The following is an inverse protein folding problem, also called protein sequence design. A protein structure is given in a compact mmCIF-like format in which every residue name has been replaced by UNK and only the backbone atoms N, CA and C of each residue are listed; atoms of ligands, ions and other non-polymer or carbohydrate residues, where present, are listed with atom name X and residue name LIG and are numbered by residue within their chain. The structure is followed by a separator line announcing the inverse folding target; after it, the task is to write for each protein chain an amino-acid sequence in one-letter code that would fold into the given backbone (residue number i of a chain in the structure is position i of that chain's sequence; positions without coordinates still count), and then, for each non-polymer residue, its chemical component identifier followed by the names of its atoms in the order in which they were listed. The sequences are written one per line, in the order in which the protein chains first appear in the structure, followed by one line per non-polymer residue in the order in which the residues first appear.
data_IF_860857183953
#
_entry.id   IF_860857183953
#
_cell.length_a   1.000
_cell.length_b   1.000
_cell.length_c   1.000
_cell.angle_alpha   90.00
_cell.angle_beta   90.00
_cell.angle_gamma   90.00
#
_symmetry.space_group_name_H-M   'P 1'
#
loop_
_entity.id
_entity.type
_entity.pdbx_description
1 polymer ?
#
# COMPACT_ATOMS: atom_id res chain seq x y z
N UNK A 1 3.06 -10.65 -23.56
CA UNK A 1 4.39 -10.38 -23.60
C UNK A 1 4.94 -8.95 -23.98
N UNK A 2 4.26 -8.56 -25.05
CA UNK A 2 4.52 -7.03 -25.41
C UNK A 2 4.59 -5.88 -24.55
N UNK A 3 3.63 -6.05 -23.61
CA UNK A 3 2.55 -4.64 -22.50
C UNK A 3 4.01 -4.93 -21.64
N UNK A 4 4.62 -6.50 -20.88
CA UNK A 4 5.12 -6.57 -19.91
C UNK A 4 6.12 -5.83 -20.39
N UNK A 5 7.08 -6.20 -21.22
CA UNK A 5 8.37 -5.50 -21.79
C UNK A 5 8.34 -3.94 -22.14
N UNK A 6 7.22 -3.73 -22.74
CA UNK A 6 7.10 -1.88 -22.17
C UNK A 6 7.16 -1.53 -21.14
N UNK A 7 6.47 -2.48 -20.08
CA UNK A 7 6.08 -1.60 -18.77
C UNK A 7 7.38 -1.60 -17.95
N UNK A 8 8.45 -3.23 -18.54
CA UNK A 8 9.54 -2.38 -17.81
C UNK A 8 10.32 -1.43 -18.50
N UNK A 9 10.42 -1.24 -19.35
CA UNK A 9 11.10 -0.51 -20.63
C UNK A 9 10.91 1.41 -19.38
N UNK A 10 9.56 1.51 -19.40
CA UNK A 10 8.77 2.57 -18.68
C UNK A 10 10.20 2.95 -17.36
N UNK A 11 10.02 1.68 -16.61
CA UNK A 11 10.07 1.71 -15.51
C UNK A 11 11.98 2.06 -15.11
N UNK A 12 12.15 1.35 -16.39
CA UNK A 12 13.81 1.28 -16.55
C UNK A 12 14.27 2.88 -16.51
N UNK A 13 13.67 3.66 -17.18
CA UNK A 13 13.72 5.10 -17.30
C UNK A 13 14.43 5.84 -15.99
N UNK A 14 13.59 5.71 -15.07
CA UNK A 14 13.33 6.13 -13.75
C UNK A 14 14.40 5.95 -12.89
N UNK A 15 14.48 4.48 -13.76
CA UNK A 15 15.41 3.44 -12.70
C UNK A 15 16.71 3.62 -12.70
N UNK A 16 17.33 3.47 -14.13
CA UNK A 16 18.47 3.90 -14.71
C UNK A 16 19.17 4.97 -14.30
N UNK A 17 18.35 6.10 -14.25
CA UNK A 17 17.98 7.66 -14.38
C UNK A 17 19.12 7.70 -12.53
N UNK A 18 18.58 7.03 -11.38
CA UNK A 18 18.56 7.12 -10.06
C UNK A 18 20.09 5.80 -9.66
N UNK A 19 19.90 5.11 -10.92
CA UNK A 19 21.59 3.83 -10.78
C UNK A 19 22.54 3.90 -11.66
N UNK A 20 23.03 5.19 -11.59
CA UNK A 20 24.03 5.36 -12.95
C UNK A 20 25.49 4.76 -12.79
N UNK A 21 25.77 3.79 -12.12
CA UNK A 21 26.63 3.07 -11.52
C UNK A 21 26.67 1.64 -12.46
N UNK A 22 25.37 1.75 -12.93
CA UNK A 22 24.72 0.48 -13.59
C UNK A 22 24.48 0.61 -15.01
N UNK A 23 24.55 -0.38 -15.44
CA UNK A 23 24.16 -0.91 -17.08
C UNK A 23 23.00 -0.38 -17.48
N UNK A 24 22.83 0.81 -18.22
CA UNK A 24 21.41 1.22 -18.88
C UNK A 24 20.62 -0.10 -19.26
N UNK A 25 19.30 -0.31 -19.10
CA UNK A 25 18.73 -1.34 -19.39
C UNK A 25 18.60 -2.67 -18.17
N UNK A 26 19.38 -2.19 -17.15
CA UNK A 26 19.60 -3.60 -16.27
C UNK A 26 18.36 -4.21 -16.01
N UNK A 27 17.24 -3.62 -16.07
CA UNK A 27 16.02 -4.78 -15.63
C UNK A 27 15.44 -5.62 -16.60
N UNK A 28 15.87 -5.22 -18.06
CA UNK A 28 15.45 -6.15 -18.92
C UNK A 28 15.61 -7.38 -19.09
N UNK A 29 14.62 -8.45 -19.19
CA UNK A 29 14.56 -9.74 -18.90
C UNK A 29 14.94 -10.27 -17.43
N UNK A 30 14.41 -9.37 -16.53
CA UNK A 30 14.54 -10.00 -15.41
C UNK A 30 13.12 -10.03 -14.70
N UNK A 31 12.07 -9.53 -15.44
CA UNK A 31 10.47 -9.65 -14.92
C UNK A 31 10.44 -10.33 -15.46
N UNK A 32 9.58 -11.41 -15.76
CA UNK A 32 8.91 -12.50 -16.78
C UNK A 32 7.33 -12.70 -16.53
N UNK A 33 6.76 -11.96 -15.28
CA UNK A 33 5.54 -12.48 -14.88
C UNK A 33 4.75 -11.02 -14.28
N UNK A 34 3.49 -10.78 -14.89
CA UNK A 34 2.42 -9.98 -14.66
C UNK A 34 2.77 -9.17 -12.83
N UNK A 35 3.16 -10.28 -12.11
CA UNK A 35 2.83 -9.93 -10.66
C UNK A 35 4.37 -9.67 -10.24
N UNK A 36 5.48 -10.30 -10.76
CA UNK A 36 6.75 -9.51 -10.86
C UNK A 36 7.36 -8.06 -11.08
N UNK A 37 6.48 -7.40 -12.61
CA UNK A 37 6.31 -6.29 -13.05
C UNK A 37 5.68 -5.27 -12.13
N UNK A 38 4.47 -5.80 -11.79
CA UNK A 38 3.60 -4.91 -10.58
C UNK A 38 4.37 -4.57 -9.57
N UNK A 39 4.96 -5.64 -9.17
CA UNK A 39 6.18 -5.64 -7.78
C UNK A 39 7.30 -4.29 -8.23
N UNK A 40 7.60 -4.50 -8.97
CA UNK A 40 8.88 -3.77 -9.58
C UNK A 40 8.40 -2.03 -10.14
N UNK A 41 7.34 -1.89 -10.31
CA UNK A 41 6.15 -0.74 -10.55
C UNK A 41 6.18 -0.26 -9.20
N UNK A 42 5.84 -0.60 -8.31
CA UNK A 42 4.88 -0.91 -7.00
C UNK A 42 6.51 -0.35 -5.60
N UNK A 43 7.53 -0.52 -6.29
CA UNK A 43 8.55 -0.55 -5.36
C UNK A 43 9.46 1.02 -6.26
N UNK A 44 9.47 1.10 -7.27
CA UNK A 44 9.78 2.24 -7.95
C UNK A 44 9.21 3.31 -7.72
N UNK A 45 7.89 3.72 -7.72
CA UNK A 45 6.78 4.50 -7.11
C UNK A 45 7.10 4.48 -5.82
N UNK A 46 7.66 3.63 -4.89
CA UNK A 46 8.00 4.07 -3.44
C UNK A 46 9.02 5.08 -3.62
N UNK A 47 10.02 4.68 -4.18
CA UNK A 47 11.39 5.27 -4.19
C UNK A 47 11.37 6.69 -5.05
N UNK A 48 9.96 6.87 -6.16
CA UNK A 48 10.40 8.09 -6.66
C UNK A 48 9.69 9.30 -6.11
N UNK A 49 8.36 8.69 -4.86
CA UNK A 49 7.99 9.50 -4.26
C UNK A 49 7.62 9.49 -2.96
N UNK A 50 8.95 9.38 -2.16
CA UNK A 50 9.97 9.23 -1.16
C UNK A 50 9.29 10.57 -0.51
N UNK A 51 8.45 10.53 0.69
CA UNK A 51 8.08 12.00 1.11
C UNK A 51 7.31 12.55 1.06
N UNK A 52 6.73 11.68 -0.19
CA UNK A 52 5.31 13.20 -0.73
C UNK A 52 3.99 12.28 -0.44
N UNK A 53 4.01 11.62 0.60
CA UNK A 53 2.82 10.76 1.30
C UNK A 53 2.41 9.92 0.31
N UNK A 54 2.24 9.81 -1.10
CA UNK A 54 1.60 9.37 -2.08
C UNK A 54 1.44 7.24 -1.65
N UNK A 55 2.50 7.02 -1.04
CA UNK A 55 2.48 5.67 -0.52
C UNK A 55 1.43 5.20 0.09
N UNK A 56 1.06 5.70 0.62
CA UNK A 56 0.05 5.28 1.61
C UNK A 56 -1.31 4.87 0.66
N UNK A 57 -1.74 5.78 -0.74
CA UNK A 57 -2.75 5.73 -1.37
C UNK A 57 -2.74 4.35 -2.26
N UNK A 58 -1.38 4.15 -2.47
CA UNK A 58 -0.66 3.30 -3.59
C UNK A 58 -1.09 1.90 -2.81
N UNK A 59 -0.89 1.67 -1.30
CA UNK A 59 -1.18 0.51 -0.47
C UNK A 59 -2.79 0.52 -0.83
N UNK A 60 -3.61 1.22 -0.44
CA UNK A 60 -4.94 1.21 0.00
C UNK A 60 -5.47 0.89 -1.70
N UNK A 61 -4.71 1.49 -2.91
CA UNK A 61 -5.39 1.15 -4.33
C UNK A 61 -5.16 -0.67 -4.64
N UNK A 62 -4.20 -1.01 -4.07
CA UNK A 62 -3.32 -2.35 -4.54
C UNK A 62 -4.42 -3.29 -3.21
N UNK A 63 -4.68 -3.11 -2.36
CA UNK A 63 -5.28 -3.77 -1.33
C UNK A 63 -6.85 -4.02 -1.97
N UNK A 64 -7.31 -2.43 -2.72
CA UNK A 64 -8.70 -2.27 -2.94
C UNK A 64 -8.57 -3.41 -4.31
N UNK A 65 -7.25 -3.72 -5.23
CA UNK A 65 -7.65 -4.65 -6.04
C UNK A 65 -7.55 -6.02 -5.48
N UNK A 66 -6.55 -6.09 -4.82
CA UNK A 66 -6.42 -7.99 -4.63
C UNK A 66 -7.78 -8.11 -3.76
N UNK A 67 -8.52 -7.37 -3.13
CA UNK A 67 -9.76 -7.47 -2.18
C UNK A 67 -9.27 -8.30 -0.57
N UNK A 68 -8.07 -8.10 -0.33
CA UNK A 68 -7.66 -8.57 1.01
C UNK A 68 -6.41 -7.92 1.38
N UNK A 69 -6.43 -7.38 2.70
CA UNK A 69 -5.05 -6.41 3.08
C UNK A 69 -3.55 -7.41 3.51
N UNK A 70 -4.62 -8.49 3.63
CA UNK A 70 -3.11 -9.84 3.92
C UNK A 70 -1.47 -9.41 3.43
N UNK A 71 -1.93 -9.36 2.07
CA UNK A 71 -0.16 -9.62 1.38
C UNK A 71 0.36 -7.89 1.75
N UNK A 72 -0.57 -7.07 1.51
CA UNK A 72 -0.01 -5.70 2.22
C UNK A 72 0.54 -5.73 3.29
N UNK A 73 -0.32 -6.34 4.11
CA UNK A 73 0.17 -6.34 5.45
C UNK A 73 1.39 -6.91 5.73
N UNK A 74 1.48 -8.18 5.49
CA UNK A 74 2.86 -9.34 5.35
C UNK A 74 4.15 -8.61 4.84
N UNK A 75 3.69 -8.09 3.53
CA UNK A 75 4.84 -7.84 2.69
C UNK A 75 6.00 -6.33 3.25
N UNK A 76 4.38 -5.52 3.30
CA UNK A 76 5.03 -4.05 3.82
C UNK A 76 4.79 -3.08 4.72
N UNK A 77 3.99 -3.89 5.65
CA UNK A 77 3.70 -3.51 7.56
C UNK A 77 4.27 -4.08 8.18
N UNK A 78 4.15 -5.31 9.00
CA UNK A 78 4.96 -6.23 9.37
C UNK A 78 6.48 -6.18 9.57
N UNK A 79 6.91 -6.13 8.24
CA UNK A 79 8.48 -5.24 8.56
C UNK A 79 8.81 -4.57 9.62
N UNK A 80 8.27 -3.55 9.83
CA UNK A 80 8.31 -2.67 10.05
C UNK A 80 8.15 -2.73 12.07
N UNK A 81 6.96 -3.62 12.17
CA UNK A 81 6.59 -3.60 13.26
C UNK A 81 7.39 -4.49 14.13
N UNK A 82 7.90 -5.56 13.39
CA UNK A 82 8.87 -6.48 13.94
C UNK A 82 10.14 -5.56 14.73
N UNK A 83 10.50 -4.71 13.64
CA UNK A 83 11.69 -3.84 14.53
C UNK A 83 11.65 -3.33 15.31
N UNK A 84 10.07 -3.23 15.97
CA UNK A 84 9.73 -2.41 16.97
C UNK A 84 9.34 -3.17 18.11
N UNK A 85 9.70 -4.06 18.14
CA UNK A 85 9.13 -5.24 19.76
C UNK A 85 7.88 -4.97 20.06
N UNK A 86 6.96 -4.99 19.20
CA UNK A 86 5.43 -4.79 19.05
C UNK A 86 4.71 -5.86 19.13
N UNK A 87 3.78 -6.44 19.77
CA UNK A 87 3.09 -7.23 19.75
C UNK A 87 2.30 -8.17 18.54
N UNK A 88 3.05 -9.00 17.12
CA UNK A 88 2.92 -8.91 16.45
C UNK A 88 0.99 -9.59 16.05
N UNK A 89 0.94 -10.56 16.84
CA UNK A 89 -0.33 -10.83 16.67
C UNK A 89 -1.43 -9.64 16.91
N UNK A 90 -1.47 -8.90 17.85
CA UNK A 90 -2.23 -7.69 17.69
C UNK A 90 -2.17 -6.63 17.02
N UNK A 91 -0.94 -6.50 16.25
CA UNK A 91 -0.65 -5.54 15.40
C UNK A 91 -1.47 -6.34 14.21
N UNK A 92 -1.09 -7.74 13.77
CA UNK A 92 -1.69 -8.15 12.32
C UNK A 92 -3.41 -8.42 12.44
N UNK A 93 -3.58 -8.92 13.66
CA UNK A 93 -5.42 -8.92 13.57
C UNK A 93 -6.29 -7.45 13.76
N UNK A 94 -5.40 -6.39 14.13
CA UNK A 94 -6.27 -4.80 13.80
C UNK A 94 -6.15 -4.73 11.82
N UNK A 95 -4.56 -5.04 11.80
CA UNK A 95 -4.34 -4.82 9.93
C UNK A 95 -4.81 -5.73 9.17
N UNK A 96 -5.46 -7.23 9.75
CA UNK A 96 -5.92 -7.75 8.60
C UNK A 96 -7.44 -6.88 8.26
N UNK A 97 -8.24 -6.62 9.02
CA UNK A 97 -9.32 -6.17 8.78
C UNK A 97 -9.33 -4.80 7.50
N UNK A 98 -9.69 -4.88 6.63
CA UNK A 98 -9.98 -4.20 5.25
C UNK A 98 -10.33 -2.56 5.65
N UNK A 99 -11.19 -2.85 6.63
CA UNK A 99 -11.29 -1.32 7.60
C UNK A 99 -10.55 -0.33 8.21
N UNK A 100 -9.34 -1.30 8.46
CA UNK A 100 -8.95 -0.30 9.19
C UNK A 100 -7.51 0.27 8.45
N UNK A 101 -7.68 0.35 6.93
CA UNK A 101 -6.64 0.53 6.21
C UNK A 101 -7.05 2.29 6.18
N UNK A 102 -8.37 2.13 6.23
CA UNK A 102 -9.35 3.77 6.15
C UNK A 102 -8.84 4.60 6.99
N UNK A 103 -8.73 5.79 6.91
CA UNK A 103 -8.26 6.87 8.07
C UNK A 103 -9.85 7.24 8.87
N UNK A 104 -9.64 7.46 10.53
CA UNK A 104 -10.92 7.82 10.96
C UNK A 104 -11.17 9.19 10.74
N UNK A 105 -12.55 9.60 10.42
CA UNK A 105 -13.34 10.87 10.66
C UNK A 105 -12.62 11.95 11.76
N UNK A 106 -12.38 12.88 11.55
CA UNK A 106 -11.96 13.58 12.66
C UNK A 106 -13.17 13.68 13.40
N UNK A 107 -13.17 13.67 15.01
CA UNK A 107 -14.71 13.85 16.09
C UNK A 107 -15.11 15.22 15.61
N UNK A 108 -14.47 16.15 15.55
CA UNK A 108 -14.45 17.77 15.56
C UNK A 108 -15.81 17.54 13.75
N UNK A 109 -15.36 16.40 12.90
CA UNK A 109 -16.30 16.59 11.58
C UNK A 109 -17.28 16.51 11.91
N UNK A 110 -17.50 14.99 12.44
CA UNK A 110 -18.50 14.14 12.86
C UNK A 110 -19.41 14.82 13.74
N UNK A 111 -19.01 16.16 14.63
CA UNK A 111 -19.89 16.74 15.36
C UNK A 111 -20.62 17.83 15.30
N UNK A 112 -20.04 18.68 13.45
CA UNK A 112 -20.54 19.43 12.88
C UNK A 112 -21.47 19.19 12.20
N UNK A 113 -21.42 18.10 11.26
CA UNK A 113 -22.43 17.53 10.02
C UNK A 113 -22.56 16.07 10.32
N UNK A 114 -23.78 16.00 11.13
CA UNK A 114 -24.54 14.39 11.79
C UNK A 114 -24.80 13.83 10.91
N UNK A 115 -24.66 13.93 9.08
CA UNK A 115 -24.68 13.11 7.99
C UNK A 115 -23.93 12.18 7.64
N UNK A 116 -22.63 12.91 8.60
CA UNK A 116 -20.93 12.03 8.24
C UNK A 116 -21.07 10.10 9.03
N UNK A 117 -20.87 9.59 8.44
CA UNK A 117 -20.58 7.98 8.99
C UNK A 117 -19.34 7.74 9.29
N UNK A 118 -18.72 7.25 10.59
CA UNK A 118 -17.47 7.28 11.23
C UNK A 118 -17.27 5.84 10.31
N UNK A 119 -15.97 5.85 9.87
CA UNK A 119 -15.24 4.20 9.32
C UNK A 119 -15.35 3.11 10.71
N UNK A 120 -16.66 1.93 10.09
CA UNK A 120 -16.83 0.76 10.74
C UNK A 120 -15.69 0.29 11.78
N UNK A 121 -14.09 0.29 11.40
CA UNK A 121 -13.21 0.18 12.24
C UNK A 121 -12.99 0.76 13.73
N UNK A 122 -13.23 1.79 13.61
CA UNK A 122 -13.37 2.77 14.55
C UNK A 122 -14.72 3.53 15.27
N UNK A 123 -15.71 2.71 14.69
CA UNK A 123 -17.23 2.49 15.25
C UNK A 123 -16.92 1.75 16.54
N UNK A 124 -17.50 2.50 17.98
CA UNK A 124 -17.85 1.38 19.17
C UNK A 124 -19.05 0.08 18.21
N UNK A 125 -18.74 -0.96 19.86
CA UNK A 125 -19.41 -2.15 18.91
C UNK A 125 -21.14 -1.79 19.00
N UNK A 126 -21.59 -0.95 19.90
CA UNK A 126 -22.92 -0.22 19.65
C UNK A 126 -23.54 0.60 19.04
N UNK A 127 -22.38 0.97 18.39
CA UNK A 127 -22.93 1.84 17.02
C UNK A 127 -23.03 1.11 15.78
N UNK A 128 -22.26 -0.40 15.44
CA UNK A 128 -22.14 -0.89 14.52
C UNK A 128 -23.24 -1.39 14.21
N UNK A 129 -24.28 -1.71 15.34
CA UNK A 129 -25.95 -1.97 15.09
C UNK A 129 -27.27 -1.49 14.98
N UNK A 130 -26.82 0.02 14.98
CA UNK A 130 -27.66 1.05 14.21
C UNK A 130 -27.90 1.60 13.09
N UNK A 131 -26.82 0.88 12.17
CA UNK A 131 -26.42 1.00 11.15
C UNK A 131 -26.63 -0.59 10.30
#
# INVERSE_FOLDING_TARGET
AADLEEAVDLVSYTYDRAHPDLEEGSLKGKYTNQSEVRNLVFDERQREFLFEGKRYFDLVRRMRREGSPTNIVNTYLMRKYTSMSLDETTVRSKLDDKDAIYLPIHEEELRVNPLLVQNRFYMASEDISKN
#
